data_IF_103152132062
#
_entry.id   IF_103152132062
#
_cell.length_a   1.000
_cell.length_b   1.000
_cell.length_c   1.000
_cell.angle_alpha   90.00
_cell.angle_beta   90.00
_cell.angle_gamma   90.00
#
_symmetry.space_group_name_H-M   'P 1'
#
loop_
_entity.id
_entity.type
_entity.pdbx_description
1 polymer ?
#
# COMPACT_ATOMS: atom_id res chain seq x y z
N UNK A 1 -19.59 16.56 8.42
CA UNK A 1 -19.65 16.90 6.81
C UNK A 1 -19.13 15.85 5.84
N UNK A 2 -20.28 15.32 5.11
CA UNK A 2 -19.75 14.09 4.16
C UNK A 2 -19.05 14.76 3.16
N UNK A 3 -18.10 13.36 3.35
CA UNK A 3 -16.90 14.05 2.29
C UNK A 3 -17.68 14.00 0.57
N UNK A 4 -17.17 15.14 -0.49
CA UNK A 4 -17.61 15.25 -1.40
C UNK A 4 -16.37 15.28 -2.54
N UNK A 5 -16.13 14.16 -2.68
CA UNK A 5 -15.12 13.89 -4.14
C UNK A 5 -15.77 14.32 -5.25
N UNK A 6 -15.24 15.25 -6.14
CA UNK A 6 -16.06 15.14 -7.76
C UNK A 6 -15.32 14.81 -8.05
N UNK A 7 -15.49 14.11 -9.41
CA UNK A 7 -15.30 13.46 -10.48
C UNK A 7 -13.74 14.44 -11.27
N UNK A 8 -12.80 13.56 -11.03
CA UNK A 8 -11.19 13.78 -11.83
C UNK A 8 -10.38 12.93 -11.92
N UNK A 9 -9.71 13.03 -13.19
CA UNK A 9 -8.43 12.30 -13.43
C UNK A 9 -6.90 12.64 -12.47
N UNK A 10 -6.57 11.72 -12.01
CA UNK A 10 -5.36 11.72 -11.70
C UNK A 10 -3.99 10.91 -12.56
N UNK A 11 -3.18 11.86 -12.96
CA UNK A 11 -2.13 11.64 -13.94
C UNK A 11 -0.77 11.46 -13.49
N UNK A 12 -0.77 10.35 -12.83
CA UNK A 12 0.10 9.77 -11.77
C UNK A 12 1.49 9.74 -12.10
N UNK A 13 1.86 9.97 -13.51
CA UNK A 13 2.99 10.79 -14.04
C UNK A 13 3.68 11.64 -13.49
N UNK A 14 2.35 12.48 -13.13
CA UNK A 14 2.89 14.06 -12.87
C UNK A 14 2.90 14.41 -11.51
N UNK A 15 2.35 12.87 -10.79
CA UNK A 15 2.26 13.41 -8.88
C UNK A 15 4.01 13.02 -8.27
N UNK A 16 4.48 14.58 -7.68
CA UNK A 16 6.03 14.06 -7.17
C UNK A 16 5.89 12.47 -6.52
N UNK A 17 7.35 12.09 -6.42
CA UNK A 17 7.22 10.86 -5.82
C UNK A 17 7.87 11.58 -4.54
N UNK A 18 8.06 10.54 -3.42
CA UNK A 18 8.70 10.45 -2.05
C UNK A 18 9.04 8.90 -1.96
N UNK A 19 10.18 8.76 -1.16
CA UNK A 19 11.21 7.92 -1.34
C UNK A 19 11.14 7.47 0.50
N UNK A 20 10.90 6.42 0.83
CA UNK A 20 11.18 6.14 2.14
C UNK A 20 11.72 4.76 2.13
N UNK A 21 12.79 4.72 3.54
CA UNK A 21 13.60 3.38 3.30
C UNK A 21 12.96 2.03 3.77
N UNK A 22 12.42 1.09 3.72
CA UNK A 22 12.30 0.09 4.86
C UNK A 22 13.87 -0.85 5.40
N UNK A 23 13.72 -1.75 6.43
CA UNK A 23 14.61 -2.21 6.77
C UNK A 23 15.90 -2.68 6.03
N UNK A 24 15.17 -3.14 4.61
CA UNK A 24 16.02 -3.09 3.55
C UNK A 24 15.14 -2.77 2.31
N UNK A 25 15.76 -2.19 1.48
CA UNK A 25 14.91 -1.48 -0.14
C UNK A 25 14.39 -0.62 0.36
N UNK A 26 13.69 -0.12 -0.91
CA UNK A 26 12.45 1.41 -0.72
C UNK A 26 11.41 1.02 -1.09
N UNK A 27 11.06 2.36 -0.78
CA UNK A 27 9.43 2.32 -1.09
C UNK A 27 9.16 3.67 -2.05
N UNK A 28 8.83 4.15 -3.34
CA UNK A 28 8.52 5.39 -4.11
C UNK A 28 7.21 5.40 -3.77
N UNK A 29 6.68 6.45 -3.33
CA UNK A 29 5.20 6.89 -3.65
C UNK A 29 5.11 7.91 -4.10
N UNK A 30 3.53 7.64 -4.56
CA UNK A 30 3.05 9.00 -4.99
C UNK A 30 1.42 8.82 -4.31
N UNK A 31 1.15 10.06 -4.17
CA UNK A 31 0.04 10.49 -3.17
C UNK A 31 -1.01 11.35 -3.46
N UNK A 32 -1.90 11.05 -4.17
CA UNK A 32 -3.40 11.98 -3.53
C UNK A 32 -4.61 11.74 -2.54
N UNK A 33 -4.36 12.67 -2.04
CA UNK A 33 -4.91 13.23 -1.09
C UNK A 33 -6.45 13.63 -1.52
N UNK A 34 -7.42 12.82 -0.99
CA UNK A 34 -8.98 13.53 -1.09
C UNK A 34 -9.70 13.60 0.14
N UNK A 35 -9.76 14.82 0.63
CA UNK A 35 -9.94 14.61 2.52
C UNK A 35 -9.88 13.60 3.12
N UNK A 36 -10.81 12.51 4.15
CA UNK A 36 -9.81 11.24 4.00
C UNK A 36 -9.97 10.50 3.94
N UNK A 37 -10.20 10.09 2.25
CA UNK A 37 -9.40 9.43 1.32
C UNK A 37 -8.31 9.60 0.90
N UNK A 38 -7.34 8.44 0.89
CA UNK A 38 -5.94 8.33 -0.24
C UNK A 38 -6.01 7.51 -0.49
N UNK A 39 -5.16 7.86 -2.01
CA UNK A 39 -5.15 7.01 -2.86
C UNK A 39 -3.21 7.08 -3.28
N UNK A 40 -3.02 5.94 -3.25
CA UNK A 40 -1.42 6.21 -2.93
C UNK A 40 -1.13 5.05 -4.15
N UNK A 41 -0.20 5.38 -5.28
CA UNK A 41 1.18 4.37 -6.29
C UNK A 41 2.10 4.18 -5.26
N UNK A 42 1.89 3.17 -4.94
CA UNK A 42 3.75 2.20 -4.59
C UNK A 42 4.61 1.67 -5.09
N UNK A 43 5.83 1.86 -5.63
CA UNK A 43 6.78 0.67 -6.07
C UNK A 43 7.40 0.50 -4.73
N UNK A 44 7.77 -0.71 -4.17
CA UNK A 44 8.54 -1.72 -3.77
C UNK A 44 10.11 -1.90 -4.07
N UNK A 45 10.86 -1.90 -4.45
CA UNK A 45 12.29 -1.97 -4.91
C UNK A 45 12.53 -3.74 -4.73
N UNK A 46 13.08 -4.89 -5.42
CA UNK A 46 13.35 -5.55 -4.85
C UNK A 46 14.29 -5.70 -3.70
N UNK A 47 13.62 -7.06 -2.78
CA UNK A 47 14.45 -7.16 -1.34
C UNK A 47 13.94 -5.99 -0.27
N UNK A 48 12.33 -5.61 -0.68
CA UNK A 48 12.11 -4.31 0.31
C UNK A 48 11.50 -5.58 1.44
N UNK A 49 12.11 -4.38 2.78
CA UNK A 49 11.27 -5.41 3.96
C UNK A 49 10.60 -3.97 4.62
N UNK A 50 9.60 -3.91 5.01
CA UNK A 50 8.81 -3.31 5.69
C UNK A 50 9.53 -2.86 6.91
N UNK A 51 9.83 -1.84 7.42
CA UNK A 51 10.59 -1.87 8.52
C UNK A 51 9.68 -1.52 10.02
N UNK A 52 8.44 -1.63 9.78
CA UNK A 52 6.99 -1.98 10.83
C UNK A 52 6.38 -2.70 10.12
N UNK A 53 5.57 -3.51 11.60
CA UNK A 53 4.32 -4.09 11.45
C UNK A 53 3.26 -2.47 11.44
N UNK A 54 2.59 -2.81 10.62
CA UNK A 54 1.14 -2.36 10.12
C UNK A 54 -0.02 -2.64 10.47
N UNK A 55 -0.74 -1.91 11.42
CA UNK A 55 -2.01 -2.61 12.15
C UNK A 55 -3.21 -1.74 11.51
N UNK A 56 -2.91 -0.36 10.77
CA UNK A 56 -3.90 0.20 10.16
C UNK A 56 -4.47 -0.30 9.08
N UNK A 57 -5.55 -0.04 8.70
CA UNK A 57 -6.56 -0.42 7.39
C UNK A 57 -6.16 0.24 6.38
N UNK A 58 -6.15 -0.58 5.23
CA UNK A 58 -6.17 -0.05 4.11
C UNK A 58 -6.68 -1.19 2.71
N UNK A 59 -7.18 -1.54 1.75
CA UNK A 59 -7.03 -1.64 0.31
C UNK A 59 -5.50 -1.82 -0.20
N UNK A 60 -4.78 -3.08 -0.77
CA UNK A 60 -3.92 -2.82 -1.75
C UNK A 60 -4.28 -3.91 -2.53
N UNK A 61 -4.11 -3.64 -3.75
CA UNK A 61 -3.97 -4.22 -5.24
C UNK A 61 -2.53 -4.24 -6.09
N UNK A 62 -2.29 -5.51 -6.26
CA UNK A 62 -1.19 -5.99 -7.16
C UNK A 62 -1.20 -5.57 -7.89
N UNK A 63 -0.54 -4.03 -8.86
CA UNK A 63 -0.25 -4.14 -10.27
C UNK A 63 0.52 -4.97 -11.25
N UNK A 64 1.88 -4.87 -10.78
CA UNK A 64 2.78 -5.53 -11.25
C UNK A 64 3.59 -6.24 -10.13
N UNK A 65 4.65 -7.63 -10.65
CA UNK A 65 5.17 -7.99 -9.68
C UNK A 65 4.43 -9.15 -8.34
N UNK A 66 5.15 -9.07 -7.37
CA UNK A 66 4.57 -10.01 -6.10
C UNK A 66 4.95 -9.33 -4.84
N UNK A 67 3.97 -9.49 -4.09
CA UNK A 67 3.69 -8.91 -2.97
C UNK A 67 3.68 -10.05 -1.48
N UNK A 68 4.77 -10.24 -0.68
CA UNK A 68 4.70 -11.07 0.10
C UNK A 68 4.30 -10.33 1.74
N UNK A 69 2.72 -10.97 1.90
CA UNK A 69 2.55 -10.54 3.62
C UNK A 69 2.57 -11.03 4.78
N UNK A 70 3.43 -10.78 5.64
CA UNK A 70 3.60 -11.99 6.77
C UNK A 70 2.59 -11.30 7.92
N UNK A 71 1.99 -11.92 8.67
CA UNK A 71 1.30 -12.21 9.78
C UNK A 71 1.97 -12.08 11.02
N UNK A 72 1.62 -11.38 12.35
CA UNK A 72 2.28 -11.32 13.11
C UNK A 72 2.75 -12.73 14.00
N UNK A 73 1.98 -13.57 13.78
CA UNK A 73 2.04 -15.34 14.05
C UNK A 73 2.19 -16.01 13.26
N UNK A 74 3.54 -15.94 12.45
CA UNK A 74 3.86 -15.98 11.28
C UNK A 74 3.12 -16.91 10.20
N UNK A 75 1.68 -16.27 9.59
CA UNK A 75 1.14 -16.71 8.53
C UNK A 75 1.75 -15.87 7.28
N UNK A 76 2.16 -16.05 6.24
CA UNK A 76 2.05 -16.01 5.39
C UNK A 76 1.56 -16.30 4.15
N UNK A 77 1.29 -14.44 3.35
CA UNK A 77 0.23 -15.08 2.31
C UNK A 77 1.01 -14.35 0.88
N UNK A 78 0.64 -14.71 -0.51
CA UNK A 78 1.91 -14.33 -1.65
C UNK A 78 0.67 -14.06 -2.38
N UNK A 79 1.26 -12.60 -2.69
CA UNK A 79 -0.30 -11.63 -3.40
C UNK A 79 0.48 -11.54 -5.02
N UNK A 80 -0.06 -11.66 -6.23
CA UNK A 80 0.45 -11.04 -7.52
C UNK A 80 -0.26 -10.78 -8.06
N UNK A 81 0.57 -10.03 -8.88
CA UNK A 81 -0.41 -9.00 -10.08
C UNK A 81 -1.81 -9.52 -10.06
N UNK A 82 -3.11 -8.34 -10.37
CA UNK A 82 -4.78 -8.75 -10.33
C UNK A 82 -5.15 -9.57 -9.22
N UNK A 83 -3.82 -9.80 -7.60
CA UNK A 83 -5.04 -9.97 -6.22
C UNK A 83 -4.96 -8.47 -5.96
N UNK A 84 -6.15 -8.82 -4.98
CA UNK A 84 -6.07 -7.34 -3.81
C UNK A 84 -6.39 -8.14 -2.61
N UNK A 85 -6.00 -7.27 -1.35
CA UNK A 85 -6.45 -7.88 0.25
C UNK A 85 -7.22 -6.22 0.73
N UNK A 86 -7.81 -6.28 1.20
CA UNK A 86 -8.49 -5.15 2.49
C UNK A 86 -8.46 -5.54 4.06
N UNK A 87 -8.37 -4.87 4.67
CA UNK A 87 -7.97 -4.71 6.51
C UNK A 87 -8.73 -3.59 7.15
N UNK A 88 -9.25 -3.67 7.91
CA UNK A 88 -10.11 -2.62 8.48
C UNK A 88 -8.54 -2.59 9.96
N UNK A 89 -8.75 -0.92 10.49
CA UNK A 89 -7.53 -0.65 11.82
C UNK A 89 -8.02 -1.79 12.92
N UNK A 90 -6.80 -2.17 13.56
CA UNK A 90 -6.23 -3.32 14.61
C UNK A 90 -7.35 -4.47 14.41
N UNK A 91 -7.66 -5.00 12.86
CA UNK A 91 -7.91 -6.45 12.98
C UNK A 91 -6.77 -7.26 11.97
N UNK A 92 -5.31 -6.56 12.23
CA UNK A 92 -4.02 -7.24 11.30
C UNK A 92 -3.07 -6.51 12.56
N UNK A 93 -2.25 -7.63 12.49
CA UNK A 93 -0.27 -7.03 12.16
C UNK A 93 0.26 -7.47 11.64
N UNK A 94 0.26 -6.79 10.57
CA UNK A 94 1.33 -7.60 9.21
C UNK A 94 1.81 -6.23 8.90
N UNK A 95 3.18 -7.40 8.07
CA UNK A 95 4.58 -6.71 7.14
C UNK A 95 4.33 -7.32 6.07
N UNK A 96 4.71 -6.09 5.12
CA UNK A 96 4.85 -6.63 3.42
C UNK A 96 6.37 -6.73 3.41
N UNK A 97 7.15 -7.39 2.40
CA UNK A 97 8.69 -7.54 1.81
C UNK A 97 8.01 -8.66 0.76
N UNK A 98 9.22 -8.46 -0.18
CA UNK A 98 9.46 -8.88 -1.35
C UNK A 98 10.72 -9.25 -1.63
N UNK A 99 10.38 -9.81 -2.51
CA UNK A 99 11.91 -10.42 -3.54
C UNK A 99 12.80 -10.00 -5.05
N UNK A 100 11.55 -9.47 -6.17
CA UNK A 100 11.60 -8.65 -6.86
C UNK A 100 10.84 -7.29 -6.95
N UNK A 101 10.57 -6.39 -7.39
CA UNK A 101 10.16 -5.02 -7.27
C UNK A 101 8.52 -5.60 -7.58
N UNK A 102 7.63 -4.67 -7.16
CA UNK A 102 6.28 -4.42 -7.31
C UNK A 102 5.93 -3.40 -6.87
N UNK A 103 4.86 -3.58 -7.99
CA UNK A 103 3.42 -2.22 -8.08
C UNK A 103 2.55 -2.46 -7.49
N UNK A 104 2.11 -1.41 -6.81
CA UNK A 104 1.19 -1.32 -5.67
C UNK A 104 0.37 -0.20 -5.97
N UNK A 105 -1.43 -0.48 -6.15
CA UNK A 105 -2.29 0.65 -5.67
C UNK A 105 -2.68 0.23 -4.51
N UNK A 106 -2.46 1.21 -3.85
CA UNK A 106 -2.99 1.62 -1.77
C UNK A 106 -4.08 2.59 -2.01
N UNK A 107 -4.93 2.14 -1.39
CA UNK A 107 -6.36 3.17 -0.65
C UNK A 107 -6.19 2.90 0.52
N UNK A 108 -6.44 4.28 1.60
CA UNK A 108 -6.40 4.13 2.94
C UNK A 108 -7.50 5.52 3.19
N UNK A 109 -8.20 5.63 4.20
CA UNK A 109 -8.79 6.37 4.84
C UNK A 109 -9.32 6.12 6.12
N UNK A 110 -10.33 7.49 6.64
CA UNK A 110 -10.98 7.83 7.78
C UNK A 110 -12.35 6.42 7.71
N UNK A 111 -12.77 5.82 6.52
CA UNK A 111 -13.81 5.01 6.40
C UNK A 111 -13.01 3.23 6.78
N UNK A 112 -12.30 3.04 7.30
CA UNK A 112 -11.53 1.75 7.17
C UNK A 112 -11.54 1.67 9.00
N UNK A 113 -12.29 2.72 9.61
CA UNK A 113 -12.15 2.85 10.85
C UNK A 113 -13.35 1.83 11.77
#
# INVERSE_FOLDING_TARGET
MSLHIPFQITIWDDVPTTVVNGTTGTATMRIQQLGHLRIRMIEYSANYLADHWCELGHLVFVLEGELINELKDGATTVMKAGSSYAVSDGLSSHRSRTVGPVKLLVVDGGFLK
#
